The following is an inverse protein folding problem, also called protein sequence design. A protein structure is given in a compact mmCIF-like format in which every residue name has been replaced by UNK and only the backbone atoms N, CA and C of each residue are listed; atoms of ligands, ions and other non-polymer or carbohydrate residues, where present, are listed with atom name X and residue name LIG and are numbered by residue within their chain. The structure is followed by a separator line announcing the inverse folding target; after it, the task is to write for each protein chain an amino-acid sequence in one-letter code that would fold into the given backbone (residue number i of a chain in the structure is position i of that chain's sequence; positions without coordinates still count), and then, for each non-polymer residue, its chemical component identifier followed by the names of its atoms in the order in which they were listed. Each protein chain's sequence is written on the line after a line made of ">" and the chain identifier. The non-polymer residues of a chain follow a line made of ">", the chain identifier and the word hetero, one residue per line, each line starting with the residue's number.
data_IF_543921734507
#
_entry.id   IF_543921734507
#
_cell.length_a   1.000
_cell.length_b   1.000
_cell.length_c   1.000
_cell.angle_alpha   90.00
_cell.angle_beta   90.00
_cell.angle_gamma   90.00
#
_symmetry.space_group_name_H-M   'P 1'
#
loop_
_entity.id
_entity.type
_entity.pdbx_description
1 polymer ?
#
# COMPACT_ATOMS: atom_id res chain seq x y z
N UNK A 1 -52.61 -66.35 -15.55
CA UNK A 1 -52.21 -66.19 -13.72
C UNK A 1 -50.65 -66.58 -13.48
N UNK A 2 -49.79 -65.52 -13.01
CA UNK A 2 -49.74 -63.97 -12.59
C UNK A 2 -48.62 -64.33 -12.06
N UNK A 3 -47.64 -63.35 -11.88
CA UNK A 3 -46.38 -63.03 -10.92
C UNK A 3 -45.30 -63.82 -11.04
N UNK A 4 -43.94 -63.18 -11.27
CA UNK A 4 -42.95 -62.12 -11.61
C UNK A 4 -41.24 -62.15 -10.92
N UNK A 5 -40.43 -61.90 -11.22
CA UNK A 5 -39.00 -61.86 -10.38
C UNK A 5 -38.09 -60.97 -11.39
N UNK A 6 -38.04 -60.08 -10.84
CA UNK A 6 -36.47 -59.00 -10.62
C UNK A 6 -35.86 -58.82 -11.77
N UNK A 7 -35.55 -57.73 -11.58
CA UNK A 7 -34.62 -57.24 -13.03
C UNK A 7 -32.93 -57.42 -11.69
N UNK A 8 -31.69 -57.30 -12.35
CA UNK A 8 -30.63 -56.40 -11.34
C UNK A 8 -29.64 -56.32 -12.49
N UNK A 9 -29.93 -54.84 -13.10
CA UNK A 9 -28.71 -54.43 -13.92
C UNK A 9 -27.34 -53.80 -13.12
N UNK A 10 -26.74 -54.64 -12.84
CA UNK A 10 -25.35 -53.57 -12.27
C UNK A 10 -24.81 -52.01 -13.26
N UNK A 11 -25.09 -51.37 -12.59
CA UNK A 11 -24.58 -49.65 -12.92
C UNK A 11 -22.99 -49.65 -12.37
N UNK A 12 -22.18 -49.61 -12.97
CA UNK A 12 -21.09 -49.63 -12.04
C UNK A 12 -20.99 -48.07 -12.10
N UNK A 13 -21.14 -47.50 -10.99
CA UNK A 13 -20.55 -46.21 -10.48
C UNK A 13 -19.38 -45.89 -10.45
N UNK A 14 -18.97 -45.17 -11.69
CA UNK A 14 -17.78 -44.70 -11.85
C UNK A 14 -17.55 -43.70 -10.80
N UNK A 15 -16.59 -43.75 -9.83
CA UNK A 15 -16.35 -42.78 -8.57
C UNK A 15 -15.35 -42.16 -9.37
N UNK A 16 -15.81 -40.64 -10.13
CA UNK A 16 -15.39 -39.66 -10.44
C UNK A 16 -14.75 -38.26 -9.47
N UNK A 17 -13.58 -38.50 -9.50
CA UNK A 17 -12.35 -37.95 -8.90
C UNK A 17 -12.91 -36.06 -9.09
N UNK A 18 -14.31 -35.98 -8.20
CA UNK A 18 -13.77 -34.21 -8.18
C UNK A 18 -12.64 -33.54 -8.06
N UNK A 19 -11.93 -32.99 -8.90
CA UNK A 19 -10.96 -32.03 -8.41
C UNK A 19 -11.51 -31.12 -7.74
N UNK A 20 -10.61 -30.44 -6.70
CA UNK A 20 -11.46 -29.45 -5.36
C UNK A 20 -10.86 -28.61 -6.28
N UNK A 21 -10.99 -27.51 -7.10
CA UNK A 21 -10.62 -26.18 -7.29
C UNK A 21 -10.00 -25.64 -6.08
N UNK A 22 -9.27 -25.07 -5.77
CA UNK A 22 -8.47 -24.18 -4.59
C UNK A 22 -9.48 -22.91 -4.94
N UNK A 23 -10.28 -22.06 -4.14
CA UNK A 23 -10.69 -20.64 -3.82
C UNK A 23 -8.96 -19.85 -4.89
N UNK A 24 -9.24 -19.38 -5.79
CA UNK A 24 -8.75 -18.13 -6.10
C UNK A 24 -8.37 -17.08 -5.04
N UNK A 25 -6.67 -17.17 -4.95
CA UNK A 25 -6.22 -16.25 -3.72
C UNK A 25 -6.91 -14.77 -3.78
N UNK A 26 -7.05 -13.91 -2.87
CA UNK A 26 -8.33 -12.89 -2.84
C UNK A 26 -6.94 -12.00 -3.04
N UNK A 27 -7.13 -10.67 -4.35
CA UNK A 27 -6.34 -10.06 -5.08
C UNK A 27 -5.66 -8.84 -3.79
N UNK A 28 -4.36 -9.22 -3.55
CA UNK A 28 -3.92 -8.81 -2.85
C UNK A 28 -3.91 -7.03 -2.40
N UNK A 29 -4.39 -6.74 -1.41
CA UNK A 29 -3.55 -5.28 -1.89
C UNK A 29 -2.71 -4.48 -0.98
N UNK A 30 -1.42 -3.91 -1.82
CA UNK A 30 -0.52 -2.87 -1.54
C UNK A 30 -0.57 -1.80 -1.23
N UNK A 31 -0.81 -1.31 0.15
CA UNK A 31 -0.54 0.19 0.65
C UNK A 31 0.20 0.70 0.73
N UNK A 32 0.69 2.01 -0.58
CA UNK A 32 1.81 2.86 0.17
C UNK A 32 1.49 4.01 0.27
N UNK A 33 1.89 5.08 0.70
CA UNK A 33 2.34 6.23 0.89
C UNK A 33 2.48 7.12 -0.46
N UNK A 34 1.76 8.28 -0.71
CA UNK A 34 2.49 9.46 -1.65
C UNK A 34 3.95 10.04 -1.25
N UNK A 35 4.83 10.02 -1.88
CA UNK A 35 6.15 10.54 -1.97
C UNK A 35 6.94 9.51 -0.76
N UNK A 36 6.70 8.13 -1.16
CA UNK A 36 7.52 7.18 -0.25
C UNK A 36 7.11 5.66 -1.80
N UNK A 37 8.34 5.15 -0.90
CA UNK A 37 8.66 4.14 -1.83
C UNK A 37 8.19 2.82 -1.04
N UNK A 38 7.84 1.45 -1.28
CA UNK A 38 7.93 0.20 -0.42
C UNK A 38 8.47 -0.73 -1.70
N UNK A 39 9.32 -1.75 -0.92
CA UNK A 39 9.97 -2.21 -1.56
C UNK A 39 9.46 -4.37 -1.23
N UNK A 40 9.05 -4.73 -2.47
CA UNK A 40 8.36 -6.11 -2.23
C UNK A 40 8.83 -7.03 -3.48
N UNK A 41 8.99 -8.33 -3.20
CA UNK A 41 9.46 -9.24 -3.75
C UNK A 41 8.18 -10.00 -4.82
N UNK A 42 8.86 -10.30 -5.98
CA UNK A 42 7.65 -10.59 -7.16
C UNK A 42 7.99 -12.28 -7.28
N UNK A 43 7.22 -13.13 -7.65
CA UNK A 43 7.60 -14.51 -7.70
C UNK A 43 8.80 -14.21 -9.03
N UNK A 44 9.58 -15.90 -8.42
CA UNK A 44 10.82 -15.98 -9.52
C UNK A 44 10.95 -15.86 -10.91
N UNK A 45 9.70 -15.46 -11.95
CA UNK A 45 9.54 -15.87 -13.06
C UNK A 45 8.99 -14.59 -13.79
N UNK A 46 9.18 -13.62 -12.67
CA UNK A 46 8.75 -11.90 -13.57
C UNK A 46 9.39 -11.49 -14.31
N UNK A 47 8.92 -11.30 -15.36
CA UNK A 47 9.63 -10.70 -16.38
C UNK A 47 9.15 -9.26 -17.17
N UNK A 48 8.13 -8.89 -16.76
CA UNK A 48 6.92 -7.65 -17.07
C UNK A 48 6.54 -7.24 -16.30
N UNK A 49 6.37 -5.99 -15.70
CA UNK A 49 5.32 -5.72 -14.39
C UNK A 49 4.66 -4.43 -15.18
N UNK A 50 3.38 -4.09 -15.13
CA UNK A 50 2.37 -3.39 -16.10
C UNK A 50 1.88 -2.53 -14.50
N UNK A 51 2.19 -1.52 -14.63
CA UNK A 51 0.89 -0.38 -13.63
C UNK A 51 0.02 0.18 -14.13
N UNK A 52 -1.66 -0.35 -13.91
CA UNK A 52 -2.63 0.04 -14.94
C UNK A 52 -2.43 1.74 -15.06
N UNK A 53 -2.30 2.42 -14.13
CA UNK A 53 -1.94 4.10 -13.80
C UNK A 53 -0.71 4.78 -13.60
N UNK A 54 -0.07 5.30 -14.49
CA UNK A 54 1.44 5.64 -13.88
C UNK A 54 1.94 6.83 -13.20
N UNK A 55 -0.11 7.69 -13.60
CA UNK A 55 0.35 8.83 -12.80
C UNK A 55 0.02 8.57 -10.71
N UNK A 56 -0.43 7.50 -10.30
CA UNK A 56 -0.64 7.44 -9.15
C UNK A 56 0.43 6.37 -8.76
N UNK A 57 0.79 5.56 -9.17
CA UNK A 57 2.23 4.78 -8.65
C UNK A 57 3.00 4.51 -9.88
N UNK A 58 4.28 4.46 -9.62
CA UNK A 58 5.49 3.99 -10.44
C UNK A 58 6.29 2.82 -9.83
N UNK A 59 6.77 2.24 -10.64
CA UNK A 59 7.63 0.36 -10.70
C UNK A 59 8.92 1.16 -11.00
N UNK A 60 9.86 0.17 -10.00
CA UNK A 60 11.32 -0.20 -10.77
C UNK A 60 11.56 -1.55 -10.39
N UNK A 61 11.99 -2.22 -11.52
CA UNK A 61 11.82 -3.82 -11.64
C UNK A 61 13.37 -4.13 -11.18
N UNK A 62 14.24 -4.60 -10.05
CA UNK A 62 15.42 -4.62 -9.84
C UNK A 62 15.65 -6.01 -10.02
N UNK A 63 16.96 -6.52 -10.77
CA UNK A 63 17.57 -8.09 -10.46
C UNK A 63 17.08 -8.53 -9.09
N UNK A 64 16.66 -9.75 -9.59
CA UNK A 64 16.42 -11.04 -8.26
C UNK A 64 14.86 -10.73 -7.97
N UNK A 65 14.27 -10.07 -8.98
CA UNK A 65 12.32 -10.07 -8.44
C UNK A 65 11.68 -9.13 -7.88
N UNK A 66 13.52 -8.30 -7.12
CA UNK A 66 12.77 -7.24 -5.87
C UNK A 66 11.91 -6.11 -6.80
N UNK A 67 10.55 -5.61 -6.15
CA UNK A 67 10.30 -4.47 -6.78
C UNK A 67 10.36 -3.20 -5.93
N UNK A 68 10.44 -2.46 -6.73
CA UNK A 68 10.68 -0.80 -6.32
C UNK A 68 9.69 -0.01 -6.43
N UNK A 69 8.52 -0.08 -5.36
CA UNK A 69 7.11 0.76 -5.80
C UNK A 69 7.11 1.91 -5.03
N UNK A 70 6.62 3.08 -6.06
CA UNK A 70 6.77 4.41 -4.96
C UNK A 70 5.34 5.01 -5.54
N UNK A 71 4.66 5.63 -4.55
CA UNK A 71 3.40 6.57 -4.79
C UNK A 71 3.43 7.78 -5.28
N UNK A 72 2.87 7.94 -6.25
CA UNK A 72 3.20 9.62 -7.11
C UNK A 72 1.97 10.48 -6.81
N UNK A 73 0.90 9.76 -6.73
CA UNK A 73 -0.52 10.54 -6.16
C UNK A 73 -1.34 9.53 -5.78
N UNK A 74 -2.67 10.50 -5.24
CA UNK A 74 -3.28 9.51 -3.95
C UNK A 74 -4.83 8.84 -5.08
N UNK A 75 -4.69 7.73 -4.80
CA UNK A 75 -5.72 6.67 -5.79
C UNK A 75 -5.67 5.25 -5.53
N UNK A 76 -6.61 4.54 -6.27
CA UNK A 76 -6.26 3.03 -6.67
C UNK A 76 -5.51 2.74 -7.66
N UNK A 77 -4.93 2.10 -8.33
CA UNK A 77 -4.65 1.42 -9.79
C UNK A 77 -4.05 -0.23 -9.93
N UNK A 78 -4.11 -0.52 -10.68
CA UNK A 78 -3.28 -2.21 -10.21
C UNK A 78 -1.92 -2.71 -10.94
N UNK A 79 -1.85 -3.46 -10.30
CA UNK A 79 0.05 -3.79 -11.03
C UNK A 79 -0.10 -5.41 -11.06
N UNK A 80 0.16 -5.82 -12.54
CA UNK A 80 0.06 -7.08 -13.05
C UNK A 80 1.35 -7.09 -13.33
N UNK A 81 1.71 -8.85 -12.66
CA UNK A 81 2.97 -9.41 -12.99
C UNK A 81 3.31 -10.24 -14.51
N UNK A 82 3.38 -10.16 -15.36
CA UNK A 82 3.56 -11.35 -16.86
C UNK A 82 5.21 -12.16 -16.76
N UNK A 83 4.84 -13.07 -16.86
CA UNK A 83 6.13 -14.35 -17.24
C UNK A 83 6.37 -13.92 -18.58
N UNK A 84 7.45 -14.48 -18.83
CA UNK A 84 8.27 -14.70 -20.70
C UNK A 84 7.19 -14.97 -21.37
N UNK A 85 6.15 -15.72 -21.37
CA UNK A 85 5.29 -16.28 -22.49
C UNK A 85 4.16 -15.39 -22.37
N UNK A 86 3.97 -13.99 -21.59
CA UNK A 86 2.56 -13.44 -21.24
C UNK A 86 1.48 -13.85 -20.27
N UNK A 87 1.45 -15.44 -20.00
CA UNK A 87 1.00 -14.89 -18.56
C UNK A 87 0.94 -14.56 -17.54
N UNK A 88 0.21 -14.31 -17.11
CA UNK A 88 -0.48 -13.41 -15.55
C UNK A 88 -0.35 -14.31 -14.81
N UNK A 89 1.30 -13.63 -13.72
CA UNK A 89 1.72 -14.64 -12.74
C UNK A 89 0.83 -14.60 -11.04
N UNK A 90 0.90 -12.71 -11.12
CA UNK A 90 0.42 -11.87 -10.18
C UNK A 90 -0.71 -11.04 -10.54
N UNK A 91 -1.64 -10.43 -9.72
CA UNK A 91 -2.56 -9.25 -9.97
C UNK A 91 -2.26 -8.59 -8.52
N UNK A 92 -2.06 -7.27 -8.12
CA UNK A 92 -2.33 -6.29 -6.83
C UNK A 92 -2.81 -5.34 -6.87
N UNK A 93 -3.98 -4.78 -6.03
CA UNK A 93 -4.10 -3.63 -5.93
C UNK A 93 -3.39 -2.78 -5.44
N UNK A 94 -2.88 -1.44 -6.25
CA UNK A 94 -2.10 -0.55 -4.98
C UNK A 94 -2.90 0.17 -4.57
N UNK A 95 -2.77 0.93 -3.40
CA UNK A 95 -3.61 1.73 -3.00
C UNK A 95 -2.54 2.94 -2.26
N UNK A 96 -2.80 3.93 -3.10
CA UNK A 96 -1.64 5.66 -2.92
C UNK A 96 -2.64 6.53 -1.88
N UNK A 97 -1.76 6.38 -0.64
CA UNK A 97 -2.54 6.81 0.38
C UNK A 97 -2.25 8.36 1.14
N UNK A 98 -2.36 9.09 1.87
CA UNK A 98 -2.40 10.40 1.89
C UNK A 98 -0.57 9.55 2.99
N UNK A 99 0.66 10.13 3.25
CA UNK A 99 1.52 10.28 4.08
C UNK A 99 0.15 10.48 5.44
N UNK A 100 0.41 9.10 6.33
CA UNK A 100 -0.83 9.18 7.81
C UNK A 100 -0.20 10.09 8.60
N UNK A 101 -0.13 11.46 8.30
CA UNK A 101 -0.75 12.65 9.13
C UNK A 101 -1.77 12.36 9.08
N UNK A 102 -2.77 11.44 10.39
CA UNK A 102 -3.67 12.10 10.90
C UNK A 102 -3.68 13.32 11.25
N UNK A 103 -4.04 14.51 10.82
CA UNK A 103 -3.95 15.53 11.21
C UNK A 103 -5.10 16.09 12.42
N UNK A 104 -5.20 15.71 13.62
CA UNK A 104 -5.97 16.17 13.90
C UNK A 104 -6.29 17.45 14.78
N UNK A 105 -7.22 17.87 14.80
CA UNK A 105 -7.77 19.20 15.56
C UNK A 105 -8.03 19.26 17.19
N UNK A 106 -7.54 19.45 17.85
CA UNK A 106 -8.03 19.52 18.93
C UNK A 106 -8.46 20.96 19.14
N UNK A 107 -10.13 20.78 19.94
CA UNK A 107 -10.35 22.24 20.09
C UNK A 107 -10.81 22.46 21.80
N UNK A 108 -10.07 23.30 22.64
CA UNK A 108 -10.15 23.97 23.76
C UNK A 108 -10.56 25.35 23.88
N UNK A 109 -12.38 25.43 24.00
CA UNK A 109 -12.44 26.52 23.50
C UNK A 109 -12.55 27.19 22.86
N UNK A 110 -12.04 28.76 22.50
CA UNK A 110 -11.75 29.41 21.76
C UNK A 110 -10.43 28.92 20.55
N UNK A 111 -9.43 27.89 21.70
CA UNK A 111 -8.24 28.18 21.12
C UNK A 111 -7.80 26.20 20.14
N UNK A 112 -7.65 26.36 18.90
CA UNK A 112 -7.27 25.54 17.97
C UNK A 112 -6.19 24.74 18.11
N UNK A 113 -5.71 23.60 18.22
CA UNK A 113 -4.44 23.39 17.94
C UNK A 113 -4.11 22.12 16.95
N UNK A 114 -3.27 21.93 16.12
CA UNK A 114 -3.74 20.97 14.65
C UNK A 114 -2.37 19.60 15.20
N UNK A 115 -2.61 18.36 15.32
CA UNK A 115 -1.49 17.54 15.19
C UNK A 115 -1.42 16.71 14.58
N UNK A 116 -0.35 15.93 14.02
CA UNK A 116 0.09 15.31 13.48
C UNK A 116 0.26 13.36 14.17
N UNK A 117 -0.83 12.71 13.88
CA UNK A 117 -0.79 11.57 14.67
C UNK A 117 -0.85 9.94 13.86
N UNK A 118 0.67 9.99 14.21
CA UNK A 118 0.84 8.45 13.15
C UNK A 118 2.44 8.16 13.78
N UNK A 119 2.89 6.84 14.76
CA UNK A 119 2.10 6.64 15.78
C UNK A 119 1.75 7.49 16.82
N UNK A 120 2.32 8.08 17.43
CA UNK A 120 2.62 9.51 18.37
C UNK A 120 2.09 10.67 17.56
N UNK A 121 1.36 11.73 18.81
CA UNK A 121 0.83 12.81 17.96
C UNK A 121 2.46 13.35 17.86
N UNK A 122 2.44 14.44 17.41
CA UNK A 122 3.51 15.67 16.95
C UNK A 122 2.72 17.10 16.89
N UNK A 123 3.20 17.66 16.97
CA UNK A 123 2.11 19.49 16.83
C UNK A 123 2.63 19.79 15.39
N UNK A 124 1.27 19.81 14.61
CA UNK A 124 1.78 20.08 13.14
C UNK A 124 0.72 21.64 13.46
N UNK A 125 1.63 22.89 12.91
CA UNK A 125 1.17 23.96 12.71
C UNK A 125 0.31 24.51 11.31
N UNK A 126 -1.21 24.88 12.18
CA UNK A 126 -1.77 24.77 10.91
C UNK A 126 -2.71 26.44 11.08
N UNK A 127 -2.73 27.50 9.89
CA UNK A 127 -3.88 28.61 9.51
C UNK A 127 -4.46 28.12 10.39
N UNK A 128 -5.23 29.25 11.15
CA UNK A 128 -6.63 29.51 12.27
C UNK A 128 -6.12 28.44 13.80
N UNK A 129 -4.86 28.00 13.95
CA UNK A 129 -4.37 27.51 14.96
C UNK A 129 -4.42 28.70 16.47
N UNK A 130 -4.43 28.42 17.55
CA UNK A 130 -4.28 29.36 18.57
C UNK A 130 -2.73 30.24 18.14
N UNK A 131 -2.91 31.31 18.25
CA UNK A 131 -1.48 32.28 18.59
C UNK A 131 -0.96 31.60 19.67
N UNK A 132 -0.95 31.52 20.52
CA UNK A 132 -0.06 30.90 21.45
C UNK A 132 1.01 29.53 21.01
N UNK A 133 0.15 28.72 21.04
CA UNK A 133 0.62 27.29 20.31
C UNK A 133 1.43 27.52 18.96
N UNK A 134 0.42 28.31 17.84
CA UNK A 134 1.56 28.75 16.90
C UNK A 134 2.88 29.30 16.71
N UNK A 135 2.87 30.36 17.82
CA UNK A 135 4.19 30.72 18.39
C UNK A 135 5.40 29.96 19.19
N UNK A 136 4.85 28.76 19.71
CA UNK A 136 5.35 27.99 20.23
C UNK A 136 6.55 26.90 19.59
N UNK A 137 5.29 26.48 18.66
CA UNK A 137 5.52 25.54 18.13
C UNK A 137 6.67 26.23 16.88
N UNK A 138 6.38 27.29 16.27
CA UNK A 138 7.32 28.59 15.30
C UNK A 138 8.67 28.28 16.30
N UNK A 139 8.96 28.60 17.09
CA UNK A 139 10.16 28.93 18.15
C UNK A 139 10.85 28.13 18.18
N UNK A 140 10.31 26.79 17.92
CA UNK A 140 10.86 25.24 18.58
C UNK A 140 11.51 24.91 17.18
N UNK A 141 10.78 25.01 16.29
CA UNK A 141 11.47 24.95 14.55
C UNK A 141 12.43 26.00 14.36
N UNK A 142 12.11 27.03 14.51
CA UNK A 142 13.20 28.08 14.35
C UNK A 142 14.72 27.79 14.88
N UNK A 143 14.57 27.46 16.24
CA UNK A 143 15.81 27.34 17.64
C UNK A 143 16.58 25.91 17.00
N UNK A 144 15.70 24.87 16.40
CA UNK A 144 16.16 24.10 15.51
C UNK A 144 16.60 23.89 13.99
N UNK A 145 16.30 24.95 13.44
CA UNK A 145 16.98 25.33 12.47
C UNK A 145 18.60 25.87 12.41
N UNK A 146 18.14 26.74 13.59
CA UNK A 146 19.78 27.84 13.96
C UNK A 146 20.74 26.90 14.51
N UNK A 147 20.26 25.78 15.33
CA UNK A 147 21.18 24.77 15.52
C UNK A 147 21.97 23.86 14.57
N UNK A 148 21.04 23.34 13.88
CA UNK A 148 21.45 22.65 12.30
C UNK A 148 22.48 23.12 11.52
N UNK A 149 22.11 25.07 11.39
CA UNK A 149 23.10 25.77 10.32
C UNK A 149 24.26 26.29 11.13
N UNK A 150 24.14 26.27 12.44
CA UNK A 150 25.56 26.35 13.44
C UNK A 150 26.58 25.35 13.43
N UNK A 151 26.26 24.21 12.76
CA UNK A 151 27.16 22.93 12.37
C UNK A 151 27.63 22.97 11.33
N UNK A 152 26.86 23.34 10.17
CA UNK A 152 27.30 23.63 9.09
C UNK A 152 27.97 25.14 8.47
N UNK A 153 29.45 25.22 9.54
CA UNK A 153 30.10 26.35 8.43
C UNK A 153 30.80 26.08 7.31
N UNK A 154 31.64 27.03 6.33
CA UNK A 154 32.25 25.83 5.04
C UNK A 154 33.55 25.47 5.82
N UNK A 155 33.36 24.30 5.28
CA UNK A 155 34.81 23.53 5.14
C UNK A 155 35.46 24.06 3.91
N UNK A 156 35.94 25.31 3.83
CA UNK A 156 37.38 25.52 2.70
C UNK A 156 37.97 24.72 2.76
N UNK A 157 38.13 23.77 1.84
CA UNK A 157 39.85 22.93 1.90
C UNK A 157 39.87 22.74 0.40
#
# INVERSE_FOLDING_TARGET
>A
MLTALLLAGYAVFGCGSVRAQAPDAPPTIVAVTVDNAKVMRLPEKTQTVIVGNPMIADVALQRNGILILTGKSFGSTNLIALDAAGHMLAESTISVQAPQAAVITVQRGLERESYSCTPNCQPSIQLGDANKFYGEVSSQAENRRALATAGAGPTNR
#
